data_IF_148786182690
#
_entry.id   IF_148786182690
#
_cell.length_a   1.000
_cell.length_b   1.000
_cell.length_c   1.000
_cell.angle_alpha   90.00
_cell.angle_beta   90.00
_cell.angle_gamma   90.00
#
_symmetry.space_group_name_H-M   'P 1'
#
loop_
_entity.id
_entity.type
_entity.pdbx_description
1 polymer ?
#
# COMPACT_ATOMS: atom_id res chain seq x y z
N UNK A 1 39.49 19.00 54.08
CA UNK A 1 39.91 19.97 53.72
C UNK A 1 40.85 19.91 52.49
N UNK A 2 40.16 19.46 51.04
CA UNK A 2 39.91 20.32 49.85
C UNK A 2 41.54 20.96 49.29
N UNK A 3 41.71 20.55 48.54
CA UNK A 3 42.28 21.37 46.99
C UNK A 3 41.70 20.22 45.95
N UNK A 4 41.07 20.72 45.22
CA UNK A 4 41.15 21.58 43.68
C UNK A 4 41.79 21.01 42.68
N UNK A 5 40.91 20.39 41.66
CA UNK A 5 41.56 19.85 40.28
C UNK A 5 40.12 20.22 39.39
N UNK A 6 40.28 21.22 38.54
CA UNK A 6 39.34 21.66 37.86
C UNK A 6 38.94 21.04 36.40
N UNK A 7 37.95 20.38 35.87
CA UNK A 7 37.33 20.65 34.64
C UNK A 7 35.95 20.70 34.13
N UNK A 8 35.59 21.31 33.52
CA UNK A 8 34.69 22.07 32.54
C UNK A 8 33.44 21.21 32.22
N UNK A 9 32.14 21.88 31.98
CA UNK A 9 31.30 21.53 31.89
C UNK A 9 30.56 20.78 30.74
N UNK A 10 30.00 19.94 30.25
CA UNK A 10 28.72 19.34 29.28
C UNK A 10 28.77 18.11 29.26
N UNK A 11 27.67 17.45 30.03
CA UNK A 11 26.62 16.62 28.94
C UNK A 11 25.59 16.49 29.89
N UNK A 12 24.88 17.69 29.25
CA UNK A 12 23.02 17.64 29.35
C UNK A 12 23.04 17.60 27.82
N UNK A 13 22.97 16.19 28.08
CA UNK A 13 21.75 15.48 26.61
C UNK A 13 20.24 16.29 26.96
N UNK A 14 20.09 16.76 25.71
CA UNK A 14 18.87 17.95 25.16
C UNK A 14 17.79 16.71 25.88
N UNK A 15 16.87 17.08 26.59
CA UNK A 15 15.59 16.23 26.40
C UNK A 15 14.68 16.31 25.34
N UNK A 16 14.84 14.78 24.58
CA UNK A 16 14.14 14.38 23.70
C UNK A 16 12.67 14.75 23.46
N UNK A 17 12.47 15.66 23.03
CA UNK A 17 10.65 16.46 23.33
C UNK A 17 10.25 15.39 21.69
N UNK A 18 10.03 14.07 22.33
CA UNK A 18 9.16 13.42 21.19
C UNK A 18 7.04 13.41 21.47
N UNK A 19 7.47 14.55 20.35
CA UNK A 19 5.83 14.69 19.67
C UNK A 19 5.27 13.40 19.61
N UNK A 20 4.31 13.05 19.83
CA UNK A 20 3.19 12.13 19.37
C UNK A 20 3.68 12.04 17.45
N UNK A 21 4.06 10.98 17.13
CA UNK A 21 5.00 10.71 15.66
C UNK A 21 3.41 10.68 15.02
N UNK A 22 2.74 10.90 14.12
CA UNK A 22 1.48 10.93 13.00
C UNK A 22 1.88 9.77 12.26
N UNK A 23 3.45 9.13 11.91
CA UNK A 23 3.67 9.32 11.02
C UNK A 23 4.98 7.87 10.94
N UNK A 24 4.82 6.84 12.15
CA UNK A 24 6.23 6.51 12.13
C UNK A 24 6.71 5.24 11.15
N UNK A 25 5.57 4.25 10.32
CA UNK A 25 5.51 3.47 9.48
C UNK A 25 5.28 3.65 8.12
N UNK A 26 4.82 5.28 8.15
CA UNK A 26 4.26 5.34 6.76
C UNK A 26 5.46 5.32 5.42
N UNK A 27 6.43 5.81 5.88
CA UNK A 27 7.77 5.40 4.90
C UNK A 27 8.07 4.35 4.35
N UNK A 28 7.97 3.18 5.61
CA UNK A 28 8.04 1.90 4.98
C UNK A 28 6.88 1.08 4.57
N UNK A 29 5.51 1.64 4.70
CA UNK A 29 4.40 1.31 4.01
C UNK A 29 4.83 1.70 2.67
N UNK A 30 5.21 2.63 1.86
CA UNK A 30 4.93 3.54 0.69
C UNK A 30 6.32 2.33 0.07
N UNK A 31 7.37 2.15 0.33
CA UNK A 31 8.35 1.24 0.25
C UNK A 31 7.68 -0.25 -0.02
N UNK A 32 7.49 -0.95 0.66
CA UNK A 32 6.38 -2.16 0.47
C UNK A 32 5.26 -1.94 -0.82
N UNK A 33 4.34 -0.95 -0.44
CA UNK A 33 3.39 -1.13 -1.25
C UNK A 33 4.25 -0.95 -2.62
N UNK A 34 5.07 0.46 -3.49
CA UNK A 34 6.04 0.18 -4.30
C UNK A 34 6.66 -0.92 -4.57
N UNK A 35 7.26 -1.56 -4.22
CA UNK A 35 7.73 -2.93 -4.48
C UNK A 35 6.78 -4.08 -4.86
N UNK A 36 5.35 -4.37 -3.83
CA UNK A 36 4.47 -5.33 -3.96
C UNK A 36 3.67 -5.00 -5.30
N UNK A 37 3.55 -4.08 -5.29
CA UNK A 37 3.25 -3.73 -7.76
C UNK A 37 3.83 -4.24 -8.23
N UNK A 38 5.24 -4.52 -7.97
CA UNK A 38 5.85 -5.07 -8.97
C UNK A 38 5.69 -6.61 -8.85
N UNK A 39 5.25 -7.19 -7.91
CA UNK A 39 5.10 -8.86 -7.47
C UNK A 39 4.14 -9.22 -8.27
N UNK A 40 3.93 -10.52 -9.51
CA UNK A 40 2.95 -10.74 -9.92
C UNK A 40 1.62 -11.02 -9.42
N UNK A 41 1.16 -11.73 -8.29
CA UNK A 41 0.24 -11.91 -7.43
C UNK A 41 -0.33 -10.64 -7.28
N UNK A 42 0.27 -9.33 -7.17
CA UNK A 42 -0.33 -8.03 -6.93
C UNK A 42 -0.19 -6.89 -8.01
N UNK A 43 0.23 -7.53 -8.80
CA UNK A 43 -0.05 -7.16 -10.40
C UNK A 43 -1.55 -7.60 -11.15
N UNK A 44 -1.72 -8.78 -10.75
CA UNK A 44 -2.59 -9.57 -11.47
C UNK A 44 -4.23 -9.23 -10.64
N UNK A 45 -3.69 -8.99 -9.42
CA UNK A 45 -5.42 -8.23 -8.23
C UNK A 45 -5.15 -6.79 -8.84
N UNK A 46 -4.17 -5.87 -9.34
CA UNK A 46 -4.68 -4.31 -9.55
C UNK A 46 -4.91 -4.81 -11.33
N UNK A 47 -4.49 -5.37 -11.66
CA UNK A 47 -5.07 -5.20 -13.50
C UNK A 47 -6.30 -6.24 -13.23
N UNK A 48 -7.25 -7.00 -12.32
CA UNK A 48 -8.49 -7.67 -12.33
C UNK A 48 -9.13 -6.18 -11.88
N UNK A 49 -8.89 -5.29 -10.43
CA UNK A 49 -9.31 -4.56 -10.46
C UNK A 49 -9.39 -4.03 -10.97
N UNK A 50 -8.41 -3.25 -12.13
CA UNK A 50 -8.46 -1.93 -12.97
C UNK A 50 -9.32 -2.25 -14.46
N UNK A 51 -9.81 -3.58 -14.24
CA UNK A 51 -11.09 -4.18 -15.75
C UNK A 51 -11.87 -4.08 -14.95
N UNK A 52 -12.51 -4.79 -14.14
CA UNK A 52 -13.59 -4.71 -13.42
C UNK A 52 -14.36 -2.66 -12.68
N UNK A 53 -13.32 -2.47 -12.57
CA UNK A 53 -13.42 -0.71 -12.38
C UNK A 53 -13.99 -0.28 -13.70
N UNK A 54 -13.55 -0.50 -14.94
CA UNK A 54 -14.03 -0.23 -16.26
C UNK A 54 -15.39 -0.60 -16.63
N UNK A 55 -15.71 -1.98 -16.20
CA UNK A 55 -16.66 -2.65 -16.37
C UNK A 55 -17.53 -1.92 -15.95
N UNK A 56 -17.52 -1.93 -14.39
CA UNK A 56 -18.72 -1.29 -13.33
C UNK A 56 -19.51 -0.40 -13.85
N UNK A 57 -18.42 0.64 -14.79
CA UNK A 57 -18.82 1.70 -15.17
C UNK A 57 -18.64 2.75 -14.11
N UNK A 58 -17.52 2.36 -13.44
CA UNK A 58 -16.76 3.72 -12.61
C UNK A 58 -17.02 5.04 -13.47
N UNK A 59 -17.02 4.94 -14.42
CA UNK A 59 -17.30 6.39 -15.41
C UNK A 59 -19.03 6.56 -15.92
N UNK A 60 -19.69 5.88 -15.91
CA UNK A 60 -21.07 5.72 -16.10
C UNK A 60 -21.83 7.16 -15.38
N UNK A 61 -21.36 7.75 -14.35
CA UNK A 61 -22.15 8.45 -13.59
C UNK A 61 -21.38 10.17 -14.39
N UNK A 62 -20.46 10.10 -14.86
CA UNK A 62 -19.73 11.12 -15.43
C UNK A 62 -19.45 11.10 -16.92
N UNK A 63 -20.27 10.58 -17.56
CA UNK A 63 -20.00 10.60 -19.07
C UNK A 63 -19.98 11.74 -20.10
N UNK A 64 -20.20 13.01 -19.54
CA UNK A 64 -19.81 14.30 -20.50
C UNK A 64 -18.43 14.32 -20.02
N UNK A 65 -18.17 14.19 -18.95
CA UNK A 65 -16.67 14.83 -18.47
C UNK A 65 -15.53 14.06 -19.37
N UNK A 66 -15.46 12.87 -19.09
CA UNK A 66 -15.07 12.32 -20.46
C UNK A 66 -14.77 12.20 -21.56
N UNK A 67 -16.37 12.96 -22.19
CA UNK A 67 -16.39 12.79 -23.49
C UNK A 67 -16.23 14.32 -24.03
N UNK A 68 -15.66 15.28 -23.05
CA UNK A 68 -15.54 16.59 -23.49
C UNK A 68 -14.17 17.26 -22.86
N UNK A 69 -13.25 16.36 -22.28
CA UNK A 69 -11.91 16.58 -21.59
C UNK A 69 -10.63 16.19 -22.85
N UNK A 70 -9.72 16.19 -22.00
CA UNK A 70 -8.49 15.87 -22.77
C UNK A 70 -7.98 14.64 -23.09
N UNK A 71 -8.58 13.59 -22.59
CA UNK A 71 -8.35 12.40 -22.80
C UNK A 71 -9.57 11.49 -23.64
N UNK A 72 -10.76 12.35 -23.91
CA UNK A 72 -11.93 12.32 -24.85
C UNK A 72 -11.50 10.70 -25.96
N UNK A 73 -10.10 10.86 -26.22
CA UNK A 73 -10.49 10.62 -27.90
C UNK A 73 -9.44 8.93 -26.69
N UNK A 74 -8.77 9.16 -25.97
CA UNK A 74 -8.88 7.72 -25.46
C UNK A 74 -9.43 6.80 -24.45
N UNK A 75 -10.82 7.66 -24.25
CA UNK A 75 -11.85 7.21 -23.83
C UNK A 75 -12.99 6.14 -24.87
N UNK A 76 -13.02 7.22 -25.79
CA UNK A 76 -13.66 6.92 -27.23
C UNK A 76 -13.02 5.23 -27.86
N UNK A 77 -11.67 5.44 -27.73
CA UNK A 77 -11.15 4.49 -27.84
C UNK A 77 -11.10 3.19 -27.21
N UNK A 78 -11.44 3.28 -26.15
CA UNK A 78 -11.50 2.06 -25.17
C UNK A 78 -13.54 1.78 -25.18
N UNK A 79 -14.56 2.73 -25.38
CA UNK A 79 -16.08 2.48 -25.15
C UNK A 79 -15.91 1.99 -26.77
N UNK A 80 -15.45 2.30 -27.32
CA UNK A 80 -15.70 1.38 -28.95
C UNK A 80 -15.02 -0.31 -28.98
N UNK A 81 -14.65 -0.64 -28.03
CA UNK A 81 -13.74 -1.61 -27.70
C UNK A 81 -15.25 -2.89 -27.62
N UNK A 82 -15.39 -3.42 -28.31
CA UNK A 82 -16.56 -4.64 -28.23
C UNK A 82 -15.61 -5.55 -26.98
N UNK A 83 -14.21 -5.59 -26.63
CA UNK A 83 -13.52 -5.50 -25.43
C UNK A 83 -12.96 -5.01 -24.58
N UNK A 84 -13.65 -4.48 -23.75
CA UNK A 84 -13.12 -3.69 -22.35
C UNK A 84 -12.22 -3.83 -21.51
N UNK A 85 -11.81 -5.34 -21.68
CA UNK A 85 -10.68 -6.14 -20.93
C UNK A 85 -9.08 -5.79 -21.81
N UNK A 86 -9.06 -5.05 -22.77
CA UNK A 86 -7.75 -4.85 -23.56
C UNK A 86 -6.99 -3.86 -22.02
N UNK A 87 -6.07 -4.34 -21.93
CA UNK A 87 -5.24 -3.47 -20.65
C UNK A 87 -4.79 -2.81 -21.65
N UNK A 88 -3.89 -2.48 -22.77
CA UNK A 88 -3.31 -1.51 -23.55
C UNK A 88 -3.99 0.03 -23.41
N UNK A 89 -5.41 -0.41 -23.41
CA UNK A 89 -6.63 0.69 -24.17
C UNK A 89 -6.97 1.37 -22.54
N UNK A 90 -6.64 0.18 -21.14
CA UNK A 90 -7.23 0.87 -20.29
C UNK A 90 -6.08 1.60 -19.47
N UNK A 91 -5.10 0.83 -19.99
CA UNK A 91 -3.50 2.21 -19.49
C UNK A 91 -3.55 3.27 -20.06
N UNK A 92 -3.54 3.29 -21.44
CA UNK A 92 -3.90 4.32 -22.28
C UNK A 92 -4.78 5.38 -21.48
N UNK A 93 -5.50 4.96 -21.40
CA UNK A 93 -6.85 6.20 -20.48
C UNK A 93 -6.22 6.50 -19.13
N UNK A 94 -5.81 5.45 -18.49
CA UNK A 94 -5.03 5.96 -16.88
C UNK A 94 -4.43 7.00 -16.89
N UNK A 95 -2.77 6.59 -18.44
CA UNK A 95 -2.02 7.73 -18.09
C UNK A 95 -2.35 9.30 -18.65
N UNK A 96 -3.35 8.76 -19.33
CA UNK A 96 -4.23 10.42 -19.95
C UNK A 96 -4.37 11.17 -18.69
N UNK A 97 -5.15 10.36 -18.08
CA UNK A 97 -6.05 10.77 -16.84
C UNK A 97 -4.90 11.19 -15.68
N UNK A 98 -3.98 10.67 -15.51
CA UNK A 98 -2.50 11.05 -14.57
C UNK A 98 -2.30 12.35 -15.50
N UNK A 99 -1.56 12.35 -16.33
CA UNK A 99 -1.12 13.63 -17.07
C UNK A 99 -2.06 14.54 -16.98
N UNK A 100 -3.06 14.69 -16.86
CA UNK A 100 -4.32 15.33 -16.53
C UNK A 100 -5.03 15.59 -14.87
N UNK A 101 -4.19 15.18 -14.36
CA UNK A 101 -5.10 14.97 -12.79
C UNK A 101 -5.55 16.16 -12.10
N UNK A 102 -4.53 17.14 -12.19
CA UNK A 102 -6.01 18.28 -12.12
C UNK A 102 -7.28 18.59 -12.63
N UNK A 103 -7.38 17.46 -13.76
CA UNK A 103 -9.09 18.03 -14.16
C UNK A 103 -9.82 16.65 -13.80
N UNK A 104 -9.21 15.31 -13.76
CA UNK A 104 -9.57 14.25 -13.10
C UNK A 104 -9.40 13.36 -12.06
N UNK A 105 -8.74 14.46 -11.06
CA UNK A 105 -8.64 13.67 -9.83
C UNK A 105 -9.41 12.46 -9.12
N UNK A 106 -11.30 13.18 -9.61
CA UNK A 106 -12.08 12.74 -8.97
C UNK A 106 -12.27 11.59 -9.36
N UNK A 107 -12.27 11.14 -10.42
CA UNK A 107 -12.10 9.49 -11.24
C UNK A 107 -11.16 8.66 -11.14
N UNK A 108 -9.92 9.60 -10.69
CA UNK A 108 -8.81 8.59 -10.52
C UNK A 108 -9.06 8.11 -9.10
N UNK A 109 -9.20 9.00 -7.94
CA UNK A 109 -9.55 8.39 -6.98
C UNK A 109 -11.24 7.28 -6.91
N UNK A 110 -12.03 7.36 -7.38
CA UNK A 110 -13.02 6.37 -7.75
C UNK A 110 -12.11 4.91 -8.00
N UNK A 111 -11.45 4.82 -9.42
CA UNK A 111 -10.89 4.29 -9.45
C UNK A 111 -9.96 3.43 -8.70
N UNK A 112 -8.90 4.67 -8.12
CA UNK A 112 -8.20 3.39 -6.74
C UNK A 112 -8.88 2.96 -5.69
N UNK A 113 -10.08 3.61 -5.41
CA UNK A 113 -11.09 2.84 -4.16
C UNK A 113 -11.33 1.44 -5.01
N UNK A 114 -11.86 1.26 -6.27
CA UNK A 114 -12.69 -0.19 -7.08
C UNK A 114 -11.25 -0.78 -6.92
N UNK A 115 -10.18 -0.64 -7.59
CA UNK A 115 -9.00 -1.12 -7.18
C UNK A 115 -8.99 -1.79 -6.23
N UNK A 116 -8.38 -0.98 -5.37
CA UNK A 116 -8.35 -0.89 -3.35
C UNK A 116 -9.24 -1.93 -3.75
N UNK A 117 -10.31 -2.02 -3.55
CA UNK A 117 -11.62 -2.91 -3.23
C UNK A 117 -10.99 -4.31 -3.68
N UNK A 118 -11.57 -4.69 -4.69
CA UNK A 118 -11.22 -5.95 -5.54
C UNK A 118 -10.02 -6.46 -5.31
N UNK A 119 -8.87 -5.40 -5.38
CA UNK A 119 -7.62 -6.09 -4.96
C UNK A 119 -7.81 -6.79 -3.16
N UNK A 120 -8.06 -6.17 -2.24
CA UNK A 120 -8.49 -6.64 -1.25
C UNK A 120 -9.02 -7.99 -1.04
N UNK A 121 -10.44 -8.36 -1.68
CA UNK A 121 -11.56 -9.12 -2.05
C UNK A 121 -10.24 -10.58 -2.36
N UNK A 122 -9.20 -10.19 -3.52
CA UNK A 122 -9.08 -11.23 -4.48
C UNK A 122 -7.50 -11.90 -3.24
N UNK A 123 -6.83 -11.31 -2.25
CA UNK A 123 -6.33 -11.28 -1.39
C UNK A 123 -6.76 -11.99 0.13
N UNK A 124 -8.20 -11.92 0.48
CA UNK A 124 -9.19 -12.53 1.11
C UNK A 124 -9.38 -14.07 0.57
N UNK A 125 -9.71 -14.09 -0.67
CA UNK A 125 -9.79 -15.20 -1.54
C UNK A 125 -8.53 -15.87 -1.68
N UNK A 126 -7.80 -15.48 -2.01
CA UNK A 126 -6.11 -16.49 -1.62
C UNK A 126 -6.07 -16.66 -0.67
N UNK A 127 -5.72 -16.40 0.63
CA UNK A 127 -5.82 -16.87 1.47
C UNK A 127 -7.19 -16.88 2.52
N UNK A 128 -8.13 -17.87 2.19
CA UNK A 128 -9.12 -17.93 3.29
C UNK A 128 -8.91 -18.35 4.47
N UNK A 129 -9.78 -18.28 5.50
CA UNK A 129 -9.50 -18.35 6.93
C UNK A 129 -9.89 -16.98 7.99
N UNK A 130 -9.79 -15.87 7.56
CA UNK A 130 -10.10 -14.71 7.94
C UNK A 130 -8.89 -13.79 8.43
N UNK A 131 -8.83 -12.62 9.04
CA UNK A 131 -7.55 -11.98 9.33
C UNK A 131 -6.39 -12.85 9.85
N UNK A 132 -5.93 -13.66 10.38
CA UNK A 132 -5.10 -13.95 11.58
C UNK A 132 -4.74 -15.27 10.09
N UNK A 133 -5.47 -15.92 8.69
CA UNK A 133 -4.59 -16.65 7.75
C UNK A 133 -4.72 -15.73 6.77
N UNK A 134 -4.96 -14.33 6.81
CA UNK A 134 -4.78 -13.29 5.73
C UNK A 134 -3.39 -12.82 5.78
N UNK A 135 -3.31 -12.70 7.46
CA UNK A 135 -1.55 -12.14 7.87
C UNK A 135 -0.47 -12.92 7.12
N UNK A 136 -1.01 -14.77 8.11
CA UNK A 136 -0.09 -15.61 8.17
C UNK A 136 0.22 -15.68 6.39
N UNK A 137 -0.67 -15.69 5.26
CA UNK A 137 -1.21 -16.42 4.17
C UNK A 137 0.19 -15.14 3.24
N UNK A 138 0.29 -13.66 3.88
CA UNK A 138 0.88 -12.36 3.17
C UNK A 138 2.33 -12.57 3.69
N UNK A 139 2.53 -12.55 4.90
CA UNK A 139 3.68 -13.09 5.87
C UNK A 139 4.11 -13.96 4.74
N UNK A 140 3.88 -15.22 4.80
CA UNK A 140 4.49 -16.53 4.10
C UNK A 140 4.81 -16.43 2.77
N UNK A 141 4.14 -15.27 2.01
CA UNK A 141 4.38 -14.98 0.76
C UNK A 141 5.24 -14.46 0.59
N UNK A 142 5.51 -13.12 1.17
CA UNK A 142 6.98 -12.43 1.52
C UNK A 142 8.08 -13.00 1.73
N UNK A 143 8.03 -14.06 2.88
CA UNK A 143 9.05 -14.07 3.67
C UNK A 143 9.47 -16.01 2.80
N UNK A 144 8.84 -16.55 2.05
CA UNK A 144 9.31 -17.69 1.62
C UNK A 144 9.68 -17.58 -0.39
N UNK A 145 9.57 -16.38 -0.47
CA UNK A 145 10.64 -15.33 -1.63
C UNK A 145 9.54 -15.98 -3.02
N UNK A 146 8.44 -15.96 -2.47
CA UNK A 146 7.15 -15.57 -3.99
C UNK A 146 7.10 -14.06 -3.80
N UNK A 147 7.27 -13.52 -2.69
CA UNK A 147 7.15 -11.59 -2.91
C UNK A 147 8.31 -11.32 -3.77
N UNK A 148 9.23 -12.07 -4.06
CA UNK A 148 10.48 -11.56 -5.28
C UNK A 148 11.39 -10.72 -4.48
N UNK A 149 12.01 -9.97 -4.69
CA UNK A 149 12.80 -8.80 -3.85
C UNK A 149 12.67 -7.50 -2.91
N UNK A 150 10.64 -8.17 -2.27
CA UNK A 150 10.08 -7.27 -1.41
C UNK A 150 9.88 -7.39 0.02
N UNK A 151 11.02 -8.78 0.61
CA UNK A 151 11.48 -9.37 1.51
C UNK A 151 11.70 -8.46 2.55
N UNK A 152 12.75 -7.19 2.31
CA UNK A 152 13.25 -6.72 2.87
C UNK A 152 12.53 -5.19 3.44
N UNK A 153 11.44 -4.71 2.63
CA UNK A 153 10.46 -3.66 2.23
C UNK A 153 9.53 -4.13 3.82
N UNK A 154 8.99 -5.52 2.94
CA UNK A 154 7.75 -6.33 4.04
C UNK A 154 8.51 -6.57 5.35
N UNK A 155 9.80 -7.13 5.71
CA UNK A 155 10.54 -6.72 6.47
C UNK A 155 10.44 -5.37 8.00
N UNK A 156 10.96 -4.31 6.86
CA UNK A 156 11.38 -3.25 7.30
C UNK A 156 9.77 -2.99 8.07
N UNK A 157 8.88 -3.19 7.18
CA UNK A 157 7.37 -2.64 7.18
C UNK A 157 6.75 -3.18 8.98
N UNK A 158 7.10 -4.22 8.66
CA UNK A 158 6.31 -5.60 10.35
C UNK A 158 7.23 -5.38 10.86
N UNK A 159 8.56 -5.04 10.95
CA UNK A 159 9.05 -4.50 12.34
C UNK A 159 8.83 -2.87 13.03
N UNK A 160 8.53 -2.34 12.05
CA UNK A 160 8.05 -0.86 12.22
C UNK A 160 6.59 -0.91 13.40
N UNK A 161 5.43 -1.82 12.29
CA UNK A 161 4.41 -1.85 12.89
C UNK A 161 4.41 -2.58 14.68
N UNK A 162 5.60 -3.70 14.75
CA UNK A 162 6.05 -4.21 15.78
C UNK A 162 6.23 -3.35 16.80
N UNK A 163 7.14 -2.20 16.65
CA UNK A 163 7.72 -1.10 17.38
C UNK A 163 7.38 -0.13 17.40
N UNK A 164 5.86 0.65 16.68
CA UNK A 164 4.51 0.92 17.08
C UNK A 164 4.22 0.57 17.84
N UNK A 165 3.15 -0.48 17.64
CA UNK A 165 2.26 -1.42 18.71
C UNK A 165 2.99 -1.94 20.15
N UNK A 166 4.07 -2.03 20.47
CA UNK A 166 5.06 -2.14 21.29
C UNK A 166 5.12 -0.83 22.08
N UNK A 167 5.17 0.25 21.49
CA UNK A 167 4.94 1.44 22.39
C UNK A 167 3.78 1.96 23.23
N UNK A 168 2.82 1.38 22.62
CA UNK A 168 1.57 1.47 23.36
C UNK A 168 1.11 0.14 24.62
N UNK A 169 2.12 -0.07 25.60
CA UNK A 169 1.81 -0.85 26.99
C UNK A 169 1.45 -1.97 26.64
N UNK A 170 0.52 -2.51 25.44
CA UNK A 170 -0.79 -3.48 24.95
C UNK A 170 -0.10 -4.16 24.05
N UNK A 171 0.66 -4.66 23.31
CA UNK A 171 1.12 -5.21 22.21
C UNK A 171 -0.46 -6.65 22.19
N UNK A 172 -1.38 -6.39 21.54
CA UNK A 172 -2.62 -6.61 20.94
C UNK A 172 -2.35 -8.54 21.15
N UNK A 173 -3.07 -9.41 21.15
CA UNK A 173 -3.38 -10.40 21.24
C UNK A 173 -3.11 -10.80 19.19
N UNK A 174 -3.24 -10.04 18.91
CA UNK A 174 -3.47 -10.41 17.53
C UNK A 174 -1.64 -10.35 17.08
N UNK A 175 -1.02 -9.29 17.23
CA UNK A 175 0.56 -8.98 17.10
C UNK A 175 1.15 -10.18 18.02
N UNK A 176 0.59 -10.76 19.20
CA UNK A 176 1.32 -11.50 19.89
C UNK A 176 1.70 -12.64 18.86
N UNK A 177 0.20 -13.28 18.29
CA UNK A 177 0.88 -14.22 17.79
C UNK A 177 1.26 -14.16 16.23
N UNK A 178 1.48 -13.19 15.47
CA UNK A 178 2.61 -12.90 14.40
C UNK A 178 3.71 -12.85 14.96
N UNK A 179 3.89 -11.69 15.84
CA UNK A 179 4.92 -11.69 16.69
C UNK A 179 6.01 -13.03 17.15
N UNK A 180 5.02 -13.45 18.23
CA UNK A 180 5.92 -15.44 18.08
C UNK A 180 6.37 -16.29 17.31
N UNK A 181 5.48 -16.13 16.16
CA UNK A 181 5.37 -16.60 14.88
C UNK A 181 6.78 -16.27 14.34
N UNK A 182 6.80 -14.98 14.01
CA UNK A 182 8.25 -14.09 13.22
C UNK A 182 9.65 -14.55 13.88
N UNK A 183 9.53 -14.73 15.43
CA UNK A 183 10.21 -14.63 16.66
C UNK A 183 10.45 -16.60 16.81
N UNK A 184 9.48 -17.32 16.20
CA UNK A 184 9.66 -18.90 16.17
C UNK A 184 10.62 -19.13 14.59
N UNK A 185 11.20 -18.45 13.47
CA UNK A 185 11.35 -18.77 12.82
C UNK A 185 12.69 -17.74 12.28
N UNK A 186 12.87 -16.74 12.96
CA UNK A 186 14.46 -16.49 13.25
C UNK A 186 15.59 -17.42 14.26
#
# INVERSE_FOLDING_TARGET
MVNSESRSPNDQVPPSTCSPHEDGCKEALNKLAECASTVPMMKEFGTKGLTEAFKAGAFHAEDNYMKGGACKESFMSLAECPDMDKPDKQAALLDCMEAHSDYYHKYLEIVDEHVEKVAMKELESTFPGGEEELALGVHRYFMKGKGGCCKKQYTAFTDCMIEEDCKEEQCGPFMTTITKMIFRFL
#
